data_IF_935053133464
#
_entry.id   IF_935053133464
#
_cell.length_a   1.000
_cell.length_b   1.000
_cell.length_c   1.000
_cell.angle_alpha   90.00
_cell.angle_beta   90.00
_cell.angle_gamma   90.00
#
_symmetry.space_group_name_H-M   'P 1'
#
loop_
_entity.id
_entity.type
_entity.pdbx_description
1 polymer ?
#
# COMPACT_ATOMS: atom_id res chain seq x y z
N UNK A 1 16.95 15.20 -16.20
CA UNK A 1 16.06 14.72 -17.64
C UNK A 1 14.85 15.11 -16.46
N UNK A 2 13.90 16.72 -17.11
CA UNK A 2 13.39 17.14 -16.13
C UNK A 2 12.19 15.98 -16.91
N UNK A 3 10.92 15.51 -15.97
CA UNK A 3 9.65 14.71 -16.14
C UNK A 3 8.48 16.24 -16.90
N UNK A 4 7.97 15.94 -17.89
CA UNK A 4 6.69 16.47 -18.37
C UNK A 4 5.55 16.44 -16.84
N UNK A 5 4.51 17.62 -16.71
CA UNK A 5 3.32 17.08 -16.09
C UNK A 5 2.45 16.10 -15.95
N UNK A 6 2.34 15.43 -17.20
CA UNK A 6 1.38 14.01 -17.55
C UNK A 6 2.45 12.90 -16.95
N UNK A 7 3.74 12.44 -17.32
CA UNK A 7 4.57 11.93 -16.51
C UNK A 7 4.39 12.04 -15.07
N UNK A 8 4.25 12.81 -14.56
CA UNK A 8 4.24 13.32 -12.82
C UNK A 8 2.84 13.13 -12.54
N UNK A 9 1.75 13.26 -13.11
CA UNK A 9 0.14 13.09 -13.12
C UNK A 9 0.35 11.85 -12.82
N UNK A 10 0.80 11.07 -14.03
CA UNK A 10 0.60 9.30 -14.42
C UNK A 10 1.47 8.68 -13.19
N UNK A 11 2.64 8.95 -12.59
CA UNK A 11 3.29 8.47 -11.35
C UNK A 11 2.69 8.55 -10.31
N UNK A 12 2.43 10.13 -9.96
CA UNK A 12 1.34 10.09 -8.80
C UNK A 12 0.25 9.13 -8.56
N UNK A 13 -0.50 9.14 -10.06
CA UNK A 13 -2.00 8.23 -10.36
C UNK A 13 -1.20 6.61 -9.61
N UNK A 14 0.00 5.89 -10.29
CA UNK A 14 0.41 4.70 -9.84
C UNK A 14 1.27 4.67 -8.38
N UNK A 15 0.89 5.49 -8.02
CA UNK A 15 1.75 5.93 -5.86
C UNK A 15 -0.20 5.74 -5.87
N UNK A 16 -1.21 6.07 -6.05
CA UNK A 16 -2.41 6.20 -5.11
C UNK A 16 -2.83 5.00 -5.46
N UNK A 17 -3.16 4.67 -6.59
CA UNK A 17 -3.67 3.53 -7.06
C UNK A 17 -2.62 2.20 -6.43
N UNK A 18 -1.49 2.15 -5.72
CA UNK A 18 -0.82 1.19 -5.34
C UNK A 18 -1.01 1.07 -3.93
N UNK A 19 -1.41 2.27 -3.17
CA UNK A 19 -2.07 2.63 -1.94
C UNK A 19 -3.41 1.55 -2.11
N UNK A 20 -4.81 1.83 -2.97
CA UNK A 20 -5.20 1.14 -2.88
C UNK A 20 -5.93 -0.44 -3.01
N UNK A 21 -4.96 -0.78 -3.93
CA UNK A 21 -4.30 -2.42 -4.17
C UNK A 21 -3.79 -2.85 -2.39
N UNK A 22 -2.80 -1.98 -1.76
CA UNK A 22 -2.43 -2.64 -0.62
C UNK A 22 -3.40 -2.60 0.60
N UNK A 23 -4.40 -1.76 0.71
CA UNK A 23 -5.14 -1.69 1.51
C UNK A 23 -6.23 -2.77 1.70
N UNK A 24 -6.84 -3.08 0.12
CA UNK A 24 -7.35 -4.40 -0.19
C UNK A 24 -7.16 -5.73 0.24
N UNK A 25 -5.23 -5.26 0.01
CA UNK A 25 -5.03 -6.86 0.51
C UNK A 25 -5.13 -7.38 2.06
N UNK A 26 -4.37 -5.95 2.84
CA UNK A 26 -4.71 -6.46 4.08
C UNK A 26 -6.24 -6.64 4.32
N UNK A 27 -7.30 -6.02 4.13
CA UNK A 27 -8.87 -6.42 4.13
C UNK A 27 -8.64 -7.92 4.06
N UNK A 28 -8.38 -8.35 2.98
CA UNK A 28 -8.65 -9.73 2.56
C UNK A 28 -7.56 -10.70 3.34
N UNK A 29 -6.52 -10.12 3.93
CA UNK A 29 -5.98 -11.41 5.03
C UNK A 29 -6.42 -10.99 6.36
N UNK A 30 -7.24 -10.10 6.75
CA UNK A 30 -7.85 -9.70 7.80
C UNK A 30 -9.19 -10.11 7.74
N UNK A 31 -9.95 -10.47 6.43
CA UNK A 31 -10.58 -12.10 6.63
C UNK A 31 -10.31 -12.95 6.56
N UNK A 32 -9.45 -13.16 6.24
CA UNK A 32 -8.50 -14.96 6.51
C UNK A 32 -8.03 -15.13 7.73
N UNK A 33 -7.84 -14.15 8.58
CA UNK A 33 -7.28 -14.39 9.56
C UNK A 33 -9.15 -14.89 10.85
N UNK A 34 -9.83 -13.96 10.06
CA UNK A 34 -11.43 -14.58 11.06
C UNK A 34 -11.53 -15.98 10.71
N UNK A 35 -11.37 -16.04 9.10
CA UNK A 35 -12.02 -17.31 9.25
C UNK A 35 -10.69 -18.71 9.48
N UNK A 36 -9.43 -18.32 9.52
CA UNK A 36 -8.93 -19.58 10.36
C UNK A 36 -8.96 -19.38 11.99
N UNK A 37 -9.61 -18.26 12.41
CA UNK A 37 -9.70 -18.25 14.14
C UNK A 37 -11.46 -19.28 14.03
N UNK A 38 -12.09 -19.00 13.12
CA UNK A 38 -13.66 -19.60 13.55
C UNK A 38 -13.19 -21.25 12.99
N UNK A 39 -12.49 -21.58 12.29
CA UNK A 39 -11.87 -23.28 11.56
C UNK A 39 -10.58 -23.85 12.47
N UNK A 40 -10.25 -23.09 13.77
CA UNK A 40 -9.34 -23.33 14.48
C UNK A 40 -7.68 -23.57 13.75
N UNK A 41 -7.74 -23.25 12.77
CA UNK A 41 -6.33 -22.99 12.57
C UNK A 41 -5.45 -21.76 12.74
N UNK A 42 -5.15 -22.08 14.04
CA UNK A 42 -4.29 -20.84 14.58
C UNK A 42 -2.89 -20.48 13.97
N UNK A 43 -2.05 -21.61 13.58
CA UNK A 43 -1.13 -22.07 13.16
C UNK A 43 -0.74 -21.07 12.18
N UNK A 44 -2.02 -20.87 11.29
CA UNK A 44 -1.98 -20.02 9.64
C UNK A 44 -1.89 -18.38 10.08
N UNK A 45 -2.50 -18.09 11.59
CA UNK A 45 -2.22 -16.48 11.71
C UNK A 45 -1.11 -15.71 11.94
N UNK A 46 0.10 -16.45 12.31
CA UNK A 46 1.67 -15.64 12.00
C UNK A 46 1.76 -15.45 11.04
N UNK A 47 1.42 -16.41 9.88
CA UNK A 47 1.92 -16.60 8.74
C UNK A 47 0.80 -15.19 7.45
N UNK A 48 -0.29 -15.31 8.27
CA UNK A 48 -0.93 -13.78 7.25
C UNK A 48 -0.76 -12.43 7.74
N UNK A 49 -0.54 -12.90 9.16
CA UNK A 49 0.05 -11.42 10.13
C UNK A 49 1.20 -10.95 9.23
N UNK A 50 2.59 -11.50 9.18
CA UNK A 50 3.60 -11.30 8.24
C UNK A 50 2.69 -10.46 7.18
N UNK A 51 2.11 -11.15 5.84
CA UNK A 51 1.65 -10.87 4.77
C UNK A 51 1.10 -9.08 4.97
N UNK A 52 0.24 -8.99 6.02
CA UNK A 52 -0.20 -7.89 6.58
C UNK A 52 0.79 -6.72 6.65
N UNK A 53 1.93 -6.80 7.56
CA UNK A 53 3.13 -6.64 7.60
C UNK A 53 3.81 -5.69 6.68
N UNK A 54 4.33 -6.60 5.82
CA UNK A 54 4.57 -6.63 3.92
C UNK A 54 3.95 -5.37 3.61
N UNK A 55 2.32 -5.31 3.47
CA UNK A 55 1.59 -4.55 2.60
C UNK A 55 1.78 -3.28 3.70
N UNK A 56 1.82 -3.43 4.91
CA UNK A 56 1.87 -2.04 5.45
C UNK A 56 3.06 -1.22 5.07
N UNK A 57 4.72 -2.45 5.37
CA UNK A 57 5.74 -1.39 4.90
C UNK A 57 5.79 -0.93 3.55
N UNK A 58 5.15 -1.36 2.59
CA UNK A 58 5.34 -0.74 1.36
C UNK A 58 4.04 -0.24 0.97
N UNK A 59 2.87 0.14 1.88
CA UNK A 59 2.15 1.82 1.96
C UNK A 59 3.19 2.78 2.80
N UNK A 60 3.29 2.56 4.18
CA UNK A 60 4.52 3.71 4.15
C UNK A 60 5.66 3.92 2.98
N UNK A 61 6.09 3.40 1.84
CA UNK A 61 7.36 3.61 1.15
C UNK A 61 6.58 4.48 0.26
N UNK A 62 5.25 3.99 -0.19
CA UNK A 62 4.61 4.45 -0.96
C UNK A 62 4.21 6.13 -0.54
N UNK A 63 3.57 6.11 0.73
CA UNK A 63 3.12 7.60 0.98
C UNK A 63 4.64 8.45 1.22
N UNK A 64 5.75 7.59 1.73
CA UNK A 64 6.84 8.78 1.89
C UNK A 64 7.04 8.67 0.25
N UNK A 65 7.00 8.19 -0.87
CA UNK A 65 7.46 8.45 -2.27
C UNK A 65 5.75 9.45 -2.70
N UNK A 66 4.87 9.77 -2.20
CA UNK A 66 4.07 10.65 -2.06
C UNK A 66 4.37 12.35 -1.64
N UNK A 67 5.17 11.73 -0.39
CA UNK A 67 5.00 13.03 0.47
C UNK A 67 6.16 13.70 -0.38
N UNK A 68 7.49 12.89 -0.87
CA UNK A 68 8.53 13.43 -1.64
C UNK A 68 8.20 14.13 -2.98
N UNK A 69 6.99 13.36 -3.42
CA UNK A 69 7.02 13.79 -5.11
C UNK A 69 6.05 15.45 -4.70
N UNK A 70 5.10 15.47 -3.65
CA UNK A 70 3.87 17.04 -3.19
C UNK A 70 5.10 17.86 -2.85
N UNK A 71 6.36 17.23 -2.27
CA UNK A 71 7.47 18.30 -1.71
C UNK A 71 8.23 19.06 -3.42
N UNK A 72 8.46 18.50 -3.72
CA UNK A 72 9.87 18.35 -5.09
C UNK A 72 8.73 18.82 -6.17
N UNK A 73 7.80 18.62 -6.64
CA UNK A 73 6.99 18.62 -7.35
C UNK A 73 5.56 19.38 -7.23
N UNK A 74 5.30 19.77 -6.22
CA UNK A 74 3.90 20.13 -5.87
C UNK A 74 3.55 21.71 -5.55
N UNK A 75 5.00 22.45 -5.42
CA UNK A 75 4.78 23.98 -5.41
C UNK A 75 4.83 24.23 -6.87
N UNK A 76 3.36 24.45 -7.38
CA UNK A 76 2.97 24.67 -8.53
C UNK A 76 1.50 24.98 -8.60
N UNK A 77 1.20 25.39 -7.74
CA UNK A 77 -0.82 26.29 -7.99
C UNK A 77 -1.23 26.68 -6.70
#
# INVERSE_FOLDING_TARGET
>A
MEYTEDELKYYKGMLEYGLLIRQDEINRYNKQIYECMRNGQFLMIPYIKRKIYNCEKVIDEIKDALLNYEKTYGKGR
#
